data_IF_970371185502
#
_entry.id   IF_970371185502
#
_cell.length_a   1.000
_cell.length_b   1.000
_cell.length_c   1.000
_cell.angle_alpha   90.00
_cell.angle_beta   90.00
_cell.angle_gamma   90.00
#
_symmetry.space_group_name_H-M   'P 1'
#
loop_
_entity.id
_entity.type
_entity.pdbx_description
1 polymer ?
#
# COMPACT_ATOMS: atom_id res chain seq x y z
N UNK A 1 -10.17 13.46 -0.73
CA UNK A 1 -8.56 13.36 -1.01
C UNK A 1 -8.60 11.47 -1.03
N UNK A 2 -7.43 11.09 -1.73
CA UNK A 2 -7.46 9.64 -2.31
C UNK A 2 -6.57 9.18 -1.48
N UNK A 3 -6.32 7.95 -0.72
CA UNK A 3 -5.16 7.25 -0.20
C UNK A 3 -4.76 6.05 -0.99
N UNK A 4 -4.18 5.39 -0.58
CA UNK A 4 -4.24 4.05 -1.51
C UNK A 4 -5.07 3.08 -1.05
N UNK A 5 -5.68 2.20 -1.89
CA UNK A 5 -6.18 0.46 -1.26
C UNK A 5 -5.88 -0.40 -2.28
N UNK A 6 -5.75 -1.91 -1.77
CA UNK A 6 -5.51 -2.95 -2.85
C UNK A 6 -7.43 -3.23 -3.51
N UNK A 7 -7.03 -3.83 -4.30
CA UNK A 7 -8.70 -4.69 -4.65
C UNK A 7 -7.87 -5.97 -5.60
N UNK A 8 -8.91 -7.19 -5.13
CA UNK A 8 -8.77 -8.50 -5.27
C UNK A 8 -8.82 -8.57 -7.39
N UNK A 9 -7.44 -8.85 -7.77
CA UNK A 9 -7.17 -9.18 -9.14
C UNK A 9 -6.38 -9.96 -9.46
N UNK A 10 -7.13 -11.21 -10.54
CA UNK A 10 -6.04 -12.40 -11.08
C UNK A 10 -5.29 -12.30 -11.95
N UNK A 11 -5.02 -10.78 -12.47
CA UNK A 11 -4.06 -10.62 -13.26
C UNK A 11 -2.97 -9.47 -13.17
N UNK A 12 -3.25 -9.01 -11.96
CA UNK A 12 -2.44 -8.11 -11.26
C UNK A 12 -1.71 -8.11 -9.97
N UNK A 13 -0.79 -7.65 -9.71
CA UNK A 13 0.23 -8.02 -8.60
C UNK A 13 0.33 -6.19 -8.17
N UNK A 14 0.52 -6.18 -6.53
CA UNK A 14 1.41 -4.79 -5.93
C UNK A 14 2.53 -5.51 -5.24
N UNK A 15 3.42 -4.69 -5.99
CA UNK A 15 5.05 -4.64 -4.89
C UNK A 15 4.24 -3.75 -3.41
N UNK A 16 5.48 -3.97 -2.29
CA UNK A 16 5.24 -3.47 -1.40
C UNK A 16 6.57 -3.70 -0.54
N UNK A 17 6.71 -3.00 0.47
CA UNK A 17 7.92 -3.09 1.40
C UNK A 17 7.16 -3.95 2.53
N UNK A 18 7.81 -5.02 2.63
CA UNK A 18 7.84 -6.06 4.09
C UNK A 18 8.06 -5.37 5.24
N UNK A 19 7.47 -4.95 6.67
CA UNK A 19 8.12 -4.70 7.59
C UNK A 19 7.99 -5.77 8.53
N UNK A 20 8.76 -5.19 9.59
CA UNK A 20 9.18 -6.55 10.95
C UNK A 20 8.28 -5.92 12.14
N UNK A 21 7.37 -5.55 12.32
CA UNK A 21 6.56 -4.87 13.56
C UNK A 21 6.35 -5.71 14.82
N UNK A 22 6.92 -5.22 16.38
CA UNK A 22 6.11 -5.41 17.28
C UNK A 22 5.01 -5.23 17.37
N UNK A 23 4.59 -6.39 18.49
CA UNK A 23 3.09 -6.19 19.03
C UNK A 23 2.26 -4.50 19.40
N UNK A 24 3.64 -3.84 19.93
CA UNK A 24 3.31 -2.64 20.40
C UNK A 24 3.34 -1.56 19.23
N UNK A 25 4.01 -1.98 18.18
CA UNK A 25 4.05 -1.26 16.98
C UNK A 25 2.70 -0.81 16.39
N UNK A 26 1.63 -2.41 15.97
CA UNK A 26 0.19 -2.68 15.74
C UNK A 26 -0.50 -1.67 16.29
N UNK A 27 -0.40 -1.71 17.99
CA UNK A 27 -1.45 -0.58 18.61
C UNK A 27 -1.06 0.46 18.11
N UNK A 28 -0.07 0.91 17.62
CA UNK A 28 0.22 2.41 17.52
C UNK A 28 -0.19 2.80 15.64
N UNK A 29 -0.24 1.80 15.20
CA UNK A 29 -0.58 2.16 13.53
C UNK A 29 -2.17 1.74 13.59
N UNK A 30 -2.54 0.82 14.31
CA UNK A 30 -4.19 0.82 14.61
C UNK A 30 -4.43 2.08 15.06
N UNK A 31 -3.87 3.07 15.66
CA UNK A 31 -4.86 4.53 16.46
C UNK A 31 -4.03 5.24 15.33
N UNK A 32 -3.01 5.58 14.31
CA UNK A 32 -3.19 5.95 13.18
C UNK A 32 -4.52 5.72 12.32
N UNK A 33 -4.76 4.42 12.08
CA UNK A 33 -5.40 4.24 10.89
C UNK A 33 -6.72 4.43 11.59
N UNK A 34 -7.36 4.36 12.93
CA UNK A 34 -8.81 4.76 13.64
C UNK A 34 -8.94 5.81 13.78
N UNK A 35 -8.05 6.73 13.43
CA UNK A 35 -8.49 8.28 13.41
C UNK A 35 -9.62 8.73 12.70
N UNK A 36 -9.98 8.06 11.35
CA UNK A 36 -10.73 8.36 10.60
C UNK A 36 -11.72 6.79 11.26
N UNK A 37 -12.82 7.15 11.39
CA UNK A 37 -13.16 5.79 12.66
C UNK A 37 -14.05 4.71 11.19
N UNK A 38 -13.16 4.35 10.97
CA UNK A 38 -13.92 2.48 10.55
C UNK A 38 -13.41 2.44 9.12
N UNK A 39 -12.29 3.33 8.15
CA UNK A 39 -12.04 3.04 6.96
C UNK A 39 -11.21 1.72 6.66
N UNK A 40 -10.20 1.10 7.25
CA UNK A 40 -9.31 0.22 6.95
C UNK A 40 -9.66 -1.05 7.68
N UNK A 41 -9.94 -2.29 7.09
CA UNK A 41 -10.04 -3.45 7.62
C UNK A 41 -8.27 -4.24 7.65
N UNK A 42 -8.03 -4.41 9.25
CA UNK A 42 -6.99 -4.71 9.18
C UNK A 42 -6.86 -6.65 8.67
N UNK A 43 -6.11 -6.84 7.48
CA UNK A 43 -6.27 -7.93 6.92
C UNK A 43 -4.83 -8.78 7.55
N UNK A 44 -5.20 -9.97 6.85
CA UNK A 44 -3.75 -10.68 6.88
C UNK A 44 -3.53 -11.06 4.81
N UNK A 45 -2.25 -11.13 4.34
CA UNK A 45 -2.18 -11.51 3.16
C UNK A 45 -1.13 -12.26 3.00
N UNK A 46 -1.31 -13.58 1.99
CA UNK A 46 -0.18 -13.95 1.81
C UNK A 46 0.78 -13.22 0.83
N UNK A 47 1.98 -13.07 1.13
CA UNK A 47 2.81 -12.40 0.24
C UNK A 47 4.38 -13.59 -0.55
N UNK A 48 4.59 -13.08 -1.04
CA UNK A 48 6.11 -13.39 -1.71
C UNK A 48 7.29 -12.38 -1.30
N UNK A 49 8.19 -12.67 -0.40
CA UNK A 49 9.43 -12.19 -0.10
C UNK A 49 10.23 -11.68 -1.36
N UNK A 50 11.54 -11.43 -1.31
CA UNK A 50 12.48 -10.64 -2.42
C UNK A 50 13.13 -11.91 -2.30
N UNK A 51 13.02 -13.19 -1.29
CA UNK A 51 13.78 -14.10 -1.57
C UNK A 51 12.64 -15.09 -2.24
N UNK A 52 12.07 -15.55 -2.41
CA UNK A 52 10.59 -16.28 -3.32
C UNK A 52 9.89 -17.13 -1.46
N UNK A 53 10.01 -16.54 -0.61
CA UNK A 53 9.04 -17.40 0.22
C UNK A 53 7.86 -16.60 0.93
N UNK A 54 7.37 -17.36 0.63
CA UNK A 54 5.73 -17.08 1.20
C UNK A 54 5.65 -16.56 2.77
N UNK A 55 4.95 -15.60 3.02
CA UNK A 55 4.91 -14.21 4.64
C UNK A 55 3.29 -14.24 4.40
N UNK A 56 2.91 -14.23 5.82
CA UNK A 56 1.85 -13.52 5.81
C UNK A 56 1.78 -12.01 6.70
N UNK A 57 1.49 -11.40 5.60
CA UNK A 57 1.66 -9.70 6.00
C UNK A 57 0.26 -9.05 6.47
N UNK A 58 0.26 -8.27 7.79
CA UNK A 58 -0.68 -7.32 7.34
C UNK A 58 -1.04 -6.61 6.93
N UNK A 59 -1.93 -6.40 6.34
CA UNK A 59 -2.04 -5.30 5.63
C UNK A 59 -3.73 -4.47 5.88
N UNK A 60 -3.86 -3.27 5.52
CA UNK A 60 -4.85 -2.34 5.98
C UNK A 60 -5.46 -2.00 4.66
N UNK A 61 -6.69 -2.35 4.49
CA UNK A 61 -7.80 -2.26 3.12
C UNK A 61 -8.79 -1.64 2.97
N UNK A 62 -9.03 -0.47 2.31
CA UNK A 62 -10.85 0.39 2.81
C UNK A 62 -11.19 -0.72 1.88
N UNK A 63 -12.38 -1.10 2.60
CA UNK A 63 -13.22 -2.08 1.33
C UNK A 63 -14.55 -1.38 0.67
N UNK A 64 -14.45 0.01 0.87
CA UNK A 64 -15.89 1.17 0.96
C UNK A 64 -15.22 2.09 -0.40
N UNK A 65 -14.22 1.98 -0.59
CA UNK A 65 -13.55 2.83 -1.71
C UNK A 65 -13.96 2.35 -3.45
N UNK A 66 -15.12 2.72 -3.22
CA UNK A 66 -15.89 2.47 -4.91
C UNK A 66 -15.30 3.22 -6.39
N UNK A 67 -14.77 4.52 -6.13
CA UNK A 67 -14.45 5.14 -6.80
C UNK A 67 -13.01 6.12 -6.52
N UNK A 68 -11.67 5.49 -7.85
CA UNK A 68 -10.57 6.00 -7.63
C UNK A 68 -10.73 7.56 -7.69
N UNK A 69 -10.03 8.39 -7.01
CA UNK A 69 -9.86 9.64 -6.75
C UNK A 69 -8.67 9.48 -6.74
N UNK A 70 -8.25 10.68 -8.03
CA UNK A 70 -6.46 11.17 -8.03
C UNK A 70 -5.72 11.30 -6.69
N UNK A 71 -4.09 10.82 -6.84
CA UNK A 71 -4.04 10.72 -5.13
C UNK A 71 -3.83 12.49 -4.84
N UNK A 72 -3.45 12.86 -3.61
CA UNK A 72 -3.66 13.80 -3.26
C UNK A 72 -1.95 14.47 -3.64
N UNK A 73 -2.08 15.99 -3.72
CA UNK A 73 -0.95 16.61 -4.34
C UNK A 73 0.14 16.26 -3.24
N UNK A 74 1.49 15.54 -3.86
CA UNK A 74 2.32 15.48 -2.64
C UNK A 74 2.56 13.96 -2.33
N UNK A 75 1.12 13.17 -2.68
CA UNK A 75 0.95 11.14 -2.05
C UNK A 75 1.95 10.93 -2.96
N UNK A 76 1.62 10.81 -4.04
CA UNK A 76 1.94 9.78 -5.33
C UNK A 76 3.69 10.58 -5.03
N UNK A 77 4.29 11.50 -5.02
CA UNK A 77 5.67 11.35 -5.29
C UNK A 77 7.08 10.74 -3.95
N UNK A 78 5.50 10.73 -2.93
CA UNK A 78 6.15 10.43 -1.38
C UNK A 78 6.01 8.71 -1.68
N UNK A 79 4.95 8.20 -2.34
CA UNK A 79 4.43 6.42 -2.56
C UNK A 79 5.70 6.18 -3.15
N UNK A 80 6.22 7.31 -4.30
CA UNK A 80 7.45 6.86 -5.57
C UNK A 80 8.89 7.05 -4.88
N UNK A 81 9.18 7.90 -3.86
CA UNK A 81 10.03 8.11 -3.45
C UNK A 81 10.37 7.00 -2.45
N UNK A 82 9.53 6.37 -1.58
CA UNK A 82 9.61 5.58 -0.68
C UNK A 82 9.94 3.62 -1.64
N UNK A 83 9.18 3.82 -3.37
CA UNK A 83 9.12 3.07 -3.61
C UNK A 83 10.58 2.57 -4.06
N UNK A 84 11.44 3.70 -4.32
CA UNK A 84 12.89 4.12 -5.02
C UNK A 84 14.15 3.46 -3.50
N UNK A 85 13.49 4.45 -2.70
CA UNK A 85 14.63 3.98 -1.42
C UNK A 85 14.61 2.55 -1.00
N UNK A 86 13.50 1.93 -0.88
CA UNK A 86 13.27 0.40 -0.69
C UNK A 86 13.69 -0.79 -1.89
N UNK A 87 13.79 0.01 -3.16
CA UNK A 87 14.25 -0.89 -3.91
C UNK A 87 13.39 -1.70 -4.75
N UNK A 88 11.85 -1.12 -4.97
CA UNK A 88 11.22 -2.03 -5.49
C UNK A 88 12.36 -1.62 -6.97
N UNK A 89 11.02 -2.62 -7.85
CA UNK A 89 11.74 -2.90 -9.08
C UNK A 89 11.16 -1.86 -10.07
N UNK A 90 11.92 -1.49 -10.92
CA UNK A 90 12.10 -0.29 -12.27
C UNK A 90 10.86 -0.54 -12.43
N UNK A 91 10.48 -1.37 -13.30
CA UNK A 91 8.94 -1.10 -14.22
C UNK A 91 7.45 -1.25 -12.97
N UNK A 92 7.75 -1.26 -11.65
CA UNK A 92 6.97 -0.65 -10.70
C UNK A 92 6.80 0.48 -10.27
N UNK A 93 8.17 1.15 -10.07
CA UNK A 93 8.31 2.14 -10.04
C UNK A 93 7.76 3.10 -11.19
N UNK A 94 7.76 2.93 -12.46
CA UNK A 94 7.56 3.36 -13.45
C UNK A 94 6.04 3.36 -13.93
N UNK A 95 5.29 2.37 -13.23
CA UNK A 95 3.89 2.13 -13.29
C UNK A 95 3.28 3.22 -12.52
N UNK A 96 3.85 3.60 -11.19
CA UNK A 96 3.71 4.52 -10.32
C UNK A 96 3.53 5.32 -10.67
N UNK A 97 4.42 6.17 -11.23
CA UNK A 97 4.61 7.19 -12.52
C UNK A 97 3.39 7.69 -12.90
N UNK A 98 3.44 6.79 -13.68
CA UNK A 98 2.31 6.91 -15.00
C UNK A 98 0.83 7.66 -13.79
N UNK A 99 0.24 7.17 -13.00
CA UNK A 99 -0.64 8.13 -12.57
C UNK A 99 -0.64 9.06 -12.05
N UNK A 100 0.44 10.09 -12.01
CA UNK A 100 0.69 11.34 -12.24
C UNK A 100 0.93 12.24 -13.76
N UNK A 101 0.72 11.24 -14.54
CA UNK A 101 0.21 11.83 -15.86
C UNK A 101 -1.30 12.13 -16.25
N UNK A 102 -1.48 13.44 -16.29
CA UNK A 102 -2.87 14.51 -16.67
C UNK A 102 -2.87 13.72 -18.19
N UNK A 103 -3.80 13.15 -18.87
CA UNK A 103 -3.95 13.46 -19.91
C UNK A 103 -5.04 14.74 -19.73
#
# INVERSE_FOLDING_TARGET
TGYSTIVPSDTAWVEGVLWLLKPRHIETLDEYEDHEEGFYDRCYRAVQNGEGKDRMALVYIDHRQTTISPPNDGYLERVVEGAIEHGLTEGYIDYLRSFGVRE
#
